data_IF_414710010603
#
_entry.id   IF_414710010603
#
_cell.length_a   1.000
_cell.length_b   1.000
_cell.length_c   1.000
_cell.angle_alpha   90.00
_cell.angle_beta   90.00
_cell.angle_gamma   90.00
#
_symmetry.space_group_name_H-M   'P 1'
#
loop_
_entity.id
_entity.type
_entity.pdbx_description
1 polymer ?
#
# COMPACT_ATOMS: atom_id res chain seq x y z
N UNK A 1 7.19 16.96 -17.89
CA UNK A 1 8.07 17.11 -17.69
C UNK A 1 8.54 16.53 -16.37
N UNK A 2 7.50 16.46 -15.40
CA UNK A 2 7.33 15.43 -13.82
C UNK A 2 7.03 14.18 -14.12
N UNK A 3 6.72 13.69 -15.40
CA UNK A 3 6.43 12.23 -15.51
C UNK A 3 7.68 11.71 -16.09
N UNK A 4 8.44 12.04 -17.04
CA UNK A 4 9.80 11.67 -17.33
C UNK A 4 11.23 11.78 -16.01
N UNK A 5 10.81 12.60 -15.21
CA UNK A 5 11.65 12.45 -14.02
C UNK A 5 11.79 11.69 -13.37
N UNK A 6 10.19 10.92 -12.78
CA UNK A 6 9.79 9.95 -12.26
C UNK A 6 10.11 8.45 -12.69
N UNK A 7 10.28 8.47 -14.42
CA UNK A 7 10.91 7.07 -14.55
C UNK A 7 12.65 7.24 -14.74
N UNK A 8 12.99 8.48 -14.86
CA UNK A 8 14.32 8.83 -14.28
C UNK A 8 15.23 7.99 -12.97
N UNK A 9 14.21 8.82 -11.77
CA UNK A 9 14.10 8.51 -10.73
C UNK A 9 14.17 7.03 -10.69
N UNK A 10 13.54 6.08 -10.97
CA UNK A 10 13.04 4.70 -10.62
C UNK A 10 14.61 3.85 -11.19
N UNK A 11 14.91 4.96 -11.84
CA UNK A 11 16.38 3.90 -13.01
C UNK A 11 17.29 3.94 -12.14
N UNK A 12 17.40 5.20 -11.69
CA UNK A 12 18.61 5.66 -10.69
C UNK A 12 19.12 5.76 -8.82
N UNK A 13 18.14 4.85 -8.56
CA UNK A 13 18.15 4.21 -7.25
C UNK A 13 18.12 5.20 -6.04
N UNK A 14 17.43 6.25 -6.30
CA UNK A 14 17.59 8.02 -5.29
C UNK A 14 16.28 8.22 -5.52
N UNK A 15 15.07 7.31 -4.87
CA UNK A 15 14.12 7.71 -4.52
C UNK A 15 14.05 7.48 -3.02
N UNK A 16 14.09 8.91 -2.61
CA UNK A 16 13.44 9.69 -1.49
C UNK A 16 11.91 9.14 -1.29
N UNK A 17 11.30 8.33 -0.78
CA UNK A 17 9.87 8.79 -0.83
C UNK A 17 9.33 10.41 -0.06
N UNK A 18 9.72 11.02 -1.23
CA UNK A 18 8.95 12.33 -0.76
C UNK A 18 7.60 11.88 -1.47
N UNK A 19 6.62 12.67 -0.07
CA UNK A 19 5.22 12.12 -0.64
C UNK A 19 4.94 13.06 -1.94
N UNK A 20 6.15 12.89 -3.25
CA UNK A 20 5.30 14.07 -4.48
C UNK A 20 4.35 12.97 -5.11
N UNK A 21 3.27 12.93 -4.68
CA UNK A 21 2.27 13.54 -5.89
C UNK A 21 2.14 11.92 -6.62
N UNK A 22 2.12 10.68 -5.71
CA UNK A 22 0.78 10.16 -6.99
C UNK A 22 -0.24 10.44 -5.97
N UNK A 23 -0.82 11.40 -7.05
CA UNK A 23 -2.33 11.40 -6.81
C UNK A 23 -3.30 10.77 -7.03
N UNK A 24 -4.21 10.12 -5.82
CA UNK A 24 -4.64 9.15 -6.04
C UNK A 24 -5.87 9.25 -7.10
N UNK A 25 -5.80 10.71 -7.57
CA UNK A 25 -7.11 10.88 -8.82
C UNK A 25 -6.06 10.37 -10.36
N UNK A 26 -5.36 9.76 -10.40
CA UNK A 26 -4.41 9.55 -11.08
C UNK A 26 -4.82 7.94 -11.48
N UNK A 27 -5.41 6.97 -10.80
CA UNK A 27 -6.34 5.47 -10.69
C UNK A 27 -7.43 6.30 -11.46
N UNK A 28 -8.06 7.23 -12.12
CA UNK A 28 -9.28 7.79 -12.19
C UNK A 28 -9.93 6.84 -13.24
N UNK A 29 -9.19 6.38 -14.51
CA UNK A 29 -9.58 5.89 -15.83
C UNK A 29 -10.02 4.51 -15.40
N UNK A 30 -11.40 4.09 -15.62
CA UNK A 30 -11.88 3.07 -15.15
C UNK A 30 -11.48 2.02 -15.78
N UNK A 31 -10.36 1.96 -16.93
CA UNK A 31 -9.77 0.92 -17.90
C UNK A 31 -8.11 0.52 -17.28
N UNK A 32 -7.37 1.66 -16.76
CA UNK A 32 -6.72 1.83 -16.31
C UNK A 32 -6.34 1.15 -14.97
N UNK A 33 -7.54 1.39 -14.06
CA UNK A 33 -7.49 0.61 -12.95
C UNK A 33 -7.67 -0.49 -13.16
N UNK A 34 -8.60 -1.15 -13.40
CA UNK A 34 -8.78 -2.79 -13.61
C UNK A 34 -7.96 -3.17 -14.34
N UNK A 35 -7.23 -2.79 -15.02
CA UNK A 35 -5.59 -3.31 -15.39
C UNK A 35 -4.48 -3.33 -14.53
N UNK A 36 -4.96 -2.58 -13.42
CA UNK A 36 -3.65 -2.20 -12.38
C UNK A 36 -3.93 -3.28 -11.41
N UNK A 37 -5.25 -2.91 -10.86
CA UNK A 37 -5.91 -4.88 -10.40
C UNK A 37 -5.32 -5.75 -10.74
N UNK A 38 -5.67 -6.83 -12.13
CA UNK A 38 -5.95 -7.18 -12.75
C UNK A 38 -4.65 -7.65 -11.93
N UNK A 39 -3.17 -6.82 -12.60
CA UNK A 39 -1.61 -7.32 -12.71
C UNK A 39 -1.30 -6.99 -10.90
N UNK A 40 -1.64 -6.64 -10.61
CA UNK A 40 -1.66 -6.66 -9.28
C UNK A 40 -2.18 -8.58 -8.24
N UNK A 41 -3.10 -8.74 -8.59
CA UNK A 41 -3.59 -9.98 -8.30
C UNK A 41 -3.02 -11.14 -8.87
N UNK A 42 -2.22 -10.99 -10.38
CA UNK A 42 -2.11 -12.28 -11.18
C UNK A 42 -0.51 -12.32 -10.51
N UNK A 43 0.34 -11.08 -10.01
CA UNK A 43 1.64 -11.04 -9.75
C UNK A 43 1.24 -12.04 -8.24
N UNK A 44 0.70 -11.88 -8.05
CA UNK A 44 0.46 -11.98 -6.25
C UNK A 44 0.00 -13.50 -6.28
N UNK A 45 -0.23 -13.89 -7.30
CA UNK A 45 -0.95 -15.06 -7.69
C UNK A 45 -2.67 -14.95 -6.33
N UNK A 46 -3.54 -13.77 -6.44
CA UNK A 46 -4.39 -13.50 -5.67
C UNK A 46 -5.74 -13.54 -6.37
N UNK A 47 -6.70 -13.07 -5.90
CA UNK A 47 -8.83 -13.13 -5.99
C UNK A 47 -8.11 -12.32 -6.35
N UNK A 48 -9.05 -11.57 -7.98
CA UNK A 48 -9.17 -10.69 -8.23
C UNK A 48 -10.36 -9.63 -7.62
N UNK A 49 -10.98 -9.87 -7.26
CA UNK A 49 -11.77 -9.67 -6.10
C UNK A 49 -11.72 -9.27 -4.80
N UNK A 50 -10.38 -10.05 -4.18
CA UNK A 50 -10.00 -9.68 -3.12
C UNK A 50 -8.89 -8.35 -3.48
N UNK A 51 -8.08 -7.99 -4.29
CA UNK A 51 -7.43 -7.06 -4.29
C UNK A 51 -8.33 -5.45 -5.28
N UNK A 52 -9.30 -5.93 -5.47
CA UNK A 52 -10.48 -5.31 -5.90
C UNK A 52 -10.64 -4.52 -4.86
N UNK A 53 -12.05 -5.08 -3.83
CA UNK A 53 -12.33 -4.74 -2.59
C UNK A 53 -10.91 -4.10 -1.42
N UNK A 54 -9.67 -4.16 -1.70
CA UNK A 54 -8.51 -3.10 -1.14
C UNK A 54 -8.50 -2.13 -1.54
N UNK A 55 -8.36 -2.22 -2.95
CA UNK A 55 -8.21 -0.95 -3.13
C UNK A 55 -9.41 -0.06 -3.13
N UNK A 56 -10.75 -0.69 -3.40
CA UNK A 56 -11.71 0.39 -3.46
C UNK A 56 -11.88 0.79 -1.83
N UNK A 57 -11.63 0.04 -0.39
CA UNK A 57 -11.31 0.81 0.66
C UNK A 57 -10.62 1.74 0.77
N UNK A 58 -9.18 1.64 0.00
CA UNK A 58 -7.70 2.56 0.10
C UNK A 58 -8.40 3.68 -0.07
N UNK A 59 -9.31 3.57 -1.26
CA UNK A 59 -9.28 4.83 -2.16
C UNK A 59 -10.74 5.65 -1.40
N UNK A 60 -11.38 5.16 -0.61
CA UNK A 60 -12.56 5.53 0.51
C UNK A 60 -12.02 6.05 1.50
N UNK A 61 -10.72 5.95 1.96
CA UNK A 61 -10.19 6.46 3.19
C UNK A 61 -8.70 7.19 2.48
N UNK A 62 -8.43 7.22 1.07
CA UNK A 62 -7.43 8.35 0.58
C UNK A 62 -5.71 8.10 1.36
N UNK A 63 -6.08 6.46 0.93
CA UNK A 63 -4.68 5.71 1.49
C UNK A 63 -4.34 5.10 -0.09
N UNK A 64 -2.76 5.27 -0.34
CA UNK A 64 -2.72 4.58 -1.65
C UNK A 64 -2.27 2.93 -1.85
N UNK A 65 -3.46 2.56 -2.61
CA UNK A 65 -3.51 0.87 -2.85
C UNK A 65 -2.62 0.32 -2.85
N UNK A 66 -1.90 0.49 -3.31
CA UNK A 66 -0.33 -0.45 -3.37
C UNK A 66 0.76 -0.14 -2.59
N UNK A 67 0.34 0.94 -1.45
CA UNK A 67 1.40 1.13 0.18
C UNK A 67 0.05 0.08 0.72
N UNK A 68 -1.07 -0.01 0.83
CA UNK A 68 -1.31 -1.20 1.20
C UNK A 68 -1.64 -2.51 1.01
N UNK A 69 -1.23 -2.81 -0.07
CA UNK A 69 -0.91 -4.17 -0.44
C UNK A 69 0.44 -4.43 -0.44
N UNK A 70 1.62 -3.64 -0.53
CA UNK A 70 2.90 -3.87 0.16
C UNK A 70 2.81 -4.45 1.51
N UNK A 71 2.07 -3.58 2.57
CA UNK A 71 1.68 -3.60 3.58
C UNK A 71 1.22 -4.94 4.11
N UNK A 72 0.22 -5.66 3.21
CA UNK A 72 -0.57 -6.90 3.47
C UNK A 72 0.33 -8.16 3.08
N UNK A 73 1.57 -7.91 1.87
CA UNK A 73 2.24 -8.80 1.68
C UNK A 73 3.32 -9.02 2.90
N UNK A 74 4.28 -8.28 3.68
CA UNK A 74 4.58 -7.95 4.04
C UNK A 74 4.06 -8.65 5.71
N UNK A 75 2.85 -8.53 5.89
CA UNK A 75 2.25 -8.71 7.57
C UNK A 75 1.82 -9.82 7.74
N UNK A 76 0.78 -10.83 6.25
CA UNK A 76 0.68 -12.12 5.86
C UNK A 76 0.91 -12.72 5.00
N UNK A 77 1.65 -12.05 4.11
CA UNK A 77 1.29 -12.84 3.01
C UNK A 77 0.20 -13.26 1.99
N UNK A 78 -0.88 -12.31 2.17
CA UNK A 78 -2.14 -12.30 1.88
C UNK A 78 -2.95 -13.52 2.47
N UNK A 79 -2.40 -14.04 3.72
CA UNK A 79 -3.15 -14.65 4.82
C UNK A 79 -4.60 -14.84 5.45
N UNK A 80 -5.46 -14.60 5.02
CA UNK A 80 -6.81 -14.11 6.12
C UNK A 80 -6.67 -14.85 7.40
N UNK A 81 -5.93 -15.37 7.77
CA UNK A 81 -6.38 -16.34 8.95
C UNK A 81 -4.70 -16.18 9.95
N UNK A 82 -3.72 -15.69 9.70
CA UNK A 82 -2.50 -15.62 10.30
C UNK A 82 -2.25 -14.89 11.94
N UNK A 83 -1.89 -15.55 12.03
CA UNK A 83 -2.05 -15.68 13.95
C UNK A 83 -0.42 -15.16 14.44
N UNK A 84 0.29 -14.22 15.05
CA UNK A 84 1.14 -13.88 15.55
C UNK A 84 1.22 -14.28 16.72
N UNK A 85 2.31 -14.53 17.05
CA UNK A 85 2.79 -14.74 18.93
C UNK A 85 2.32 -13.29 19.80
N UNK A 86 2.18 -12.26 18.58
CA UNK A 86 1.62 -11.03 20.03
C UNK A 86 0.47 -11.00 19.88
N UNK A 87 -0.96 -11.98 19.41
CA UNK A 87 -1.93 -12.38 18.92
C UNK A 87 -2.38 -11.00 17.90
N UNK A 88 -1.70 -10.47 17.01
CA UNK A 88 -2.19 -10.02 15.87
C UNK A 88 -2.53 -10.97 14.65
N UNK A 89 -3.56 -10.21 14.12
CA UNK A 89 -4.69 -11.10 13.00
C UNK A 89 -4.52 -10.34 11.93
N UNK A 90 -5.01 -11.40 10.64
CA UNK A 90 -4.92 -11.46 9.50
C UNK A 90 -4.22 -11.17 8.72
N UNK A 91 -5.08 -10.39 7.64
CA UNK A 91 -3.95 -9.77 6.38
C UNK A 91 -3.32 -8.58 6.79
N UNK A 92 -3.77 -8.00 7.28
CA UNK A 92 -3.19 -6.59 7.90
C UNK A 92 -2.24 -6.67 9.36
N UNK A 93 -2.77 -7.93 10.33
CA UNK A 93 -1.75 -8.23 11.68
C UNK A 93 -2.82 -7.55 12.86
N UNK A 94 -3.61 -6.90 12.36
CA UNK A 94 -4.45 -6.02 13.64
C UNK A 94 -4.23 -6.60 14.95
N UNK A 95 -3.45 -6.30 15.57
CA UNK A 95 -3.39 -6.17 17.24
C UNK A 95 -4.86 -5.92 18.07
N UNK A 96 -5.19 -6.44 19.34
CA UNK A 96 -6.50 -6.06 19.91
C UNK A 96 -6.30 -4.64 20.20
N UNK A 97 -5.17 -4.02 20.49
CA UNK A 97 -5.21 -2.78 21.08
C UNK A 97 -5.24 -1.67 19.54
N UNK A 98 -4.44 -1.87 18.63
CA UNK A 98 -5.14 -1.05 17.08
C UNK A 98 -6.38 -1.35 17.01
N UNK A 99 -7.15 -2.44 16.99
CA UNK A 99 -8.03 -2.68 16.67
C UNK A 99 -9.64 -1.83 17.66
N UNK A 100 -9.03 -1.70 18.94
CA UNK A 100 -9.30 -0.83 19.95
C UNK A 100 -9.49 0.66 19.79
N UNK A 101 -8.23 1.20 19.31
CA UNK A 101 -7.76 2.68 19.17
C UNK A 101 -8.65 2.80 17.32
N UNK A 102 -8.61 1.70 16.53
CA UNK A 102 -9.34 2.44 15.47
C UNK A 102 -10.62 2.63 15.08
N UNK A 103 -11.22 1.40 15.78
CA UNK A 103 -12.54 1.37 15.79
C UNK A 103 -13.54 -0.13 16.74
N UNK A 104 -13.51 -0.05 17.46
CA UNK A 104 -14.37 -1.30 18.75
C UNK A 104 -15.21 -2.27 18.32
N UNK A 105 -16.17 -1.56 17.23
CA UNK A 105 -16.99 -2.12 16.83
C UNK A 105 -16.93 -2.73 15.54
N UNK A 106 -15.37 -2.53 14.60
CA UNK A 106 -14.67 -3.73 14.35
C UNK A 106 -14.06 -5.24 14.04
N UNK A 107 -14.60 -6.18 13.78
CA UNK A 107 -14.38 -7.07 14.25
C UNK A 107 -13.09 -8.06 13.47
N UNK A 108 -11.88 -7.22 13.72
CA UNK A 108 -10.57 -7.87 13.31
C UNK A 108 -10.33 -9.36 12.55
N UNK A 109 -11.33 -10.43 13.43
CA UNK A 109 -11.63 -11.61 12.64
C UNK A 109 -11.94 -11.57 11.09
N UNK A 110 -12.76 -10.98 10.98
CA UNK A 110 -13.23 -10.61 10.10
C UNK A 110 -12.83 -9.90 8.82
N UNK A 111 -12.19 -11.03 7.55
CA UNK A 111 -11.56 -10.54 6.36
C UNK A 111 -11.96 -9.07 6.08
N UNK A 112 -12.86 -8.42 5.41
CA UNK A 112 -13.34 -7.13 4.92
C UNK A 112 -13.00 -6.38 5.78
N UNK A 113 -13.59 -6.70 7.44
CA UNK A 113 -13.74 -5.43 8.42
C UNK A 113 -12.01 -5.51 8.74
N UNK A 114 -10.94 -6.74 8.89
CA UNK A 114 -9.50 -6.81 9.31
C UNK A 114 -8.76 -5.60 7.96
N UNK A 115 -8.93 -5.49 7.05
CA UNK A 115 -8.45 -4.64 5.85
C UNK A 115 -9.28 -3.08 6.07
N UNK A 116 -9.94 -3.06 6.43
CA UNK A 116 -10.82 -1.67 6.89
C UNK A 116 -10.36 -0.78 8.14
N UNK A 117 -9.88 -1.88 8.75
CA UNK A 117 -8.82 -1.60 10.43
C UNK A 117 -7.67 -0.50 10.20
N UNK A 118 -7.03 -2.12 9.03
CA UNK A 118 -5.73 -1.69 8.81
C UNK A 118 -5.59 -0.38 7.77
N UNK A 119 -6.44 -0.21 6.92
CA UNK A 119 -6.18 1.17 5.90
C UNK A 119 -6.87 2.27 6.86
N UNK A 120 -7.85 2.35 7.75
CA UNK A 120 -7.69 3.12 8.79
C UNK A 120 -6.55 3.25 9.90
N UNK A 121 -5.90 2.51 10.04
CA UNK A 121 -4.68 2.41 11.07
C UNK A 121 -3.75 3.26 10.37
N UNK A 122 -3.04 2.79 8.90
CA UNK A 122 -2.07 3.29 8.42
C UNK A 122 -2.37 4.53 8.13
N UNK A 123 -3.89 4.81 8.22
CA UNK A 123 -4.16 6.32 7.43
C UNK A 123 -4.22 7.44 8.47
N UNK A 124 -4.35 6.85 9.73
CA UNK A 124 -4.54 7.58 11.18
C UNK A 124 -2.49 7.99 11.26
N UNK A 125 -1.94 7.14 10.97
CA UNK A 125 -0.87 6.74 11.75
C UNK A 125 0.05 8.01 10.32
N UNK A 126 -0.12 8.12 9.39
CA UNK A 126 0.29 8.90 8.29
C UNK A 126 -0.05 10.14 8.69
N UNK A 127 -1.49 10.72 9.16
CA UNK A 127 -1.83 11.67 9.95
C UNK A 127 -0.75 12.66 11.09
N UNK A 128 -0.57 11.51 12.39
CA UNK A 128 0.23 11.58 13.01
C UNK A 128 1.72 12.00 12.67
N UNK A 129 2.20 11.51 11.60
CA UNK A 129 3.73 11.73 11.45
C UNK A 129 3.50 12.73 10.53
N UNK A 130 2.61 13.50 9.94
CA UNK A 130 2.51 14.47 8.85
C UNK A 130 2.94 14.46 7.21
N UNK A 131 2.17 12.90 7.41
CA UNK A 131 2.67 12.77 5.51
C UNK A 131 4.09 11.42 6.12
N UNK A 132 5.09 11.13 6.92
CA UNK A 132 5.80 10.66 7.37
C UNK A 132 5.77 9.09 6.90
N UNK A 133 5.54 8.67 5.79
CA UNK A 133 5.83 7.06 5.09
C UNK A 133 6.00 6.35 5.91
N UNK A 134 7.82 6.38 6.30
CA UNK A 134 8.51 5.74 6.94
C UNK A 134 8.48 5.64 8.35
N UNK A 135 8.47 6.72 9.24
CA UNK A 135 7.88 6.65 10.93
C UNK A 135 6.27 6.35 11.02
N UNK A 136 5.68 6.65 10.17
CA UNK A 136 4.11 6.01 9.82
C UNK A 136 4.21 4.30 10.22
N UNK A 137 5.04 3.47 8.67
CA UNK A 137 5.20 2.01 8.81
C UNK A 137 6.20 1.41 10.04
N UNK A 138 6.97 2.56 10.24
CA UNK A 138 7.96 2.26 11.61
C UNK A 138 7.02 1.66 12.47
N UNK A 139 5.67 2.91 13.31
CA UNK A 139 5.35 2.87 14.00
C UNK A 139 3.95 1.59 14.25
N UNK A 140 3.62 1.18 12.77
CA UNK A 140 2.61 0.28 12.42
C UNK A 140 3.32 -0.83 13.17
N UNK A 141 4.61 -1.41 12.88
CA UNK A 141 5.19 -2.38 13.49
C UNK A 141 5.23 -2.21 14.61
N UNK A 142 6.27 -1.72 15.23
CA UNK A 142 6.86 -1.65 16.35
C UNK A 142 5.99 -0.33 17.96
N UNK A 143 4.80 0.17 17.19
CA UNK A 143 4.34 0.92 18.76
C UNK A 143 5.17 2.38 18.60
N UNK A 144 4.99 2.32 19.86
CA UNK A 144 5.96 3.88 20.77
C UNK A 144 7.27 3.46 20.92
N UNK A 145 7.97 2.36 20.39
CA UNK A 145 9.51 2.15 19.96
C UNK A 145 9.69 2.40 18.97
N UNK A 146 9.20 2.93 17.51
CA UNK A 146 9.09 3.15 16.31
C UNK A 146 10.66 3.96 16.30
N UNK A 147 11.24 4.54 16.79
CA UNK A 147 12.27 5.36 16.77
C UNK A 147 13.52 4.35 16.55
N UNK A 148 13.26 3.07 17.76
CA UNK A 148 14.32 2.07 17.91
C UNK A 148 14.16 0.73 16.84
N UNK A 149 12.88 0.68 16.57
CA UNK A 149 12.85 -0.87 15.74
C UNK A 149 11.80 -0.23 14.65
N UNK A 150 11.87 -1.31 13.80
CA UNK A 150 10.73 -1.14 12.18
C UNK A 150 11.30 -0.70 11.37
N UNK A 151 12.41 -0.44 11.66
CA UNK A 151 13.60 0.19 10.33
C UNK A 151 13.35 -1.28 9.11
N UNK A 152 14.05 -2.14 9.42
CA UNK A 152 13.91 -3.05 8.46
C UNK A 152 12.65 -3.47 8.05
N UNK A 153 11.53 -3.17 8.66
CA UNK A 153 10.28 -3.54 8.17
C UNK A 153 9.55 -2.25 7.26
N UNK A 154 10.17 -1.47 7.70
CA UNK A 154 9.60 -0.30 6.86
C UNK A 154 10.39 0.04 5.15
N UNK A 155 11.79 -0.78 5.38
CA UNK A 155 12.52 -0.79 4.58
C UNK A 155 12.07 -1.86 3.48
N UNK A 156 11.66 -2.90 4.04
CA UNK A 156 10.78 -3.90 3.14
C UNK A 156 9.68 -3.50 2.79
N UNK A 157 8.69 -3.06 3.17
CA UNK A 157 7.33 -2.90 2.25
C UNK A 157 7.81 -1.69 1.30
N UNK A 158 8.68 -0.42 1.82
CA UNK A 158 9.21 0.33 0.45
C UNK A 158 9.57 -0.42 -0.68
N UNK A 159 10.50 -1.41 -0.64
CA UNK A 159 11.28 -2.63 -1.44
C UNK A 159 9.97 -3.15 -2.38
N UNK A 160 8.92 -3.59 -1.56
CA UNK A 160 7.63 -4.34 -2.46
C UNK A 160 6.68 -3.13 -2.62
N UNK A 161 6.95 -1.59 -2.15
CA UNK A 161 5.60 -1.09 -3.24
C UNK A 161 6.46 -0.41 -4.32
N UNK A 162 8.04 0.04 -4.21
CA UNK A 162 8.42 0.35 -5.80
C UNK A 162 8.40 -0.67 -6.82
N UNK A 163 8.93 -1.88 -6.07
CA UNK A 163 7.99 -3.25 -6.95
C UNK A 163 6.95 -2.74 -7.86
N UNK A 164 5.54 -2.64 -7.21
CA UNK A 164 4.51 -2.56 -7.49
C UNK A 164 4.41 -1.31 -8.44
N UNK A 165 4.64 -0.29 -8.35
CA UNK A 165 4.99 0.87 -8.85
C UNK A 165 5.79 0.57 -10.39
N UNK A 166 6.74 0.02 -10.51
CA UNK A 166 7.22 -0.09 -11.40
C UNK A 166 6.15 -1.26 -13.01
N UNK A 167 5.26 -2.31 -12.04
CA UNK A 167 4.91 -3.19 -12.20
C UNK A 167 3.33 -1.85 -13.04
N UNK A 168 2.60 -0.72 -12.29
CA UNK A 168 2.07 0.35 -12.57
C UNK A 168 2.89 0.68 -14.34
N UNK A 169 3.79 1.75 -13.66
CA UNK A 169 4.95 2.50 -15.24
C UNK A 169 4.72 1.39 -16.39
N UNK A 170 4.99 -0.26 -16.51
CA UNK A 170 5.38 -0.83 -17.62
C UNK A 170 3.99 -1.16 -18.18
N UNK A 171 2.97 -0.96 -16.85
CA UNK A 171 1.40 -1.00 -18.10
C UNK A 171 1.22 0.13 -18.72
N UNK A 172 1.28 1.08 -18.63
CA UNK A 172 1.54 2.31 -18.84
C UNK A 172 1.49 2.67 -20.29
N UNK A 173 3.19 1.99 -20.23
CA UNK A 173 3.96 2.03 -21.37
C UNK A 173 3.57 0.76 -22.60
N UNK A 174 3.47 -0.17 -21.93
CA UNK A 174 2.98 -1.27 -22.85
C UNK A 174 1.78 -0.94 -23.83
N UNK A 175 0.41 0.00 -22.94
CA UNK A 175 -0.38 0.24 -23.23
C UNK A 175 -0.18 1.75 -24.56
N UNK A 176 0.95 2.39 -24.50
CA UNK A 176 0.88 3.53 -25.52
C UNK A 176 0.61 4.70 -24.80
N UNK A 177 0.54 4.46 -23.60
CA UNK A 177 -0.19 6.21 -22.89
C UNK A 177 0.94 7.15 -22.42
N UNK A 178 2.16 6.26 -22.63
CA UNK A 178 3.29 7.24 -22.23
C UNK A 178 3.83 7.61 -23.49
N UNK A 179 4.10 7.18 -24.08
CA UNK A 179 5.12 7.09 -25.54
C UNK A 179 4.21 8.33 -26.95
N UNK A 180 3.12 8.62 -26.66
CA UNK A 180 2.43 9.27 -27.67
C UNK A 180 2.26 10.89 -27.09
N UNK A 181 2.99 11.67 -26.73
CA UNK A 181 3.19 13.02 -25.95
C UNK A 181 4.35 13.59 -26.29
N UNK A 182 6.00 12.75 -27.07
CA UNK A 182 6.65 13.22 -27.11
C UNK A 182 7.69 13.22 -28.92
N UNK A 183 6.66 13.12 -29.47
CA UNK A 183 7.51 13.30 -31.23
C UNK A 183 6.04 13.94 -32.15
N UNK A 184 6.14 15.10 -31.48
CA UNK A 184 5.95 16.57 -31.94
C UNK A 184 5.95 17.95 -31.54
#
# INVERSE_FOLDING_TARGET
MKRLVILIALLIGDFSLETHDLNIKDYSSSDDWAILVSNVANHYNQDFWLIKDIFDICLNYNVDPLLMISLIKIESDFNPTALSRKNAYGYCQITPIANKDVDPKLNRYKKRENIVIGVRFINKLIGLFEGNIENSLRYYNAGHDYNKKGEAYAENIKKEYRMLNLLYVRNQVSYGKIYRKEVF
#
